data_IF_477291187270
#
_entry.id   IF_477291187270
#
_cell.length_a   1.000
_cell.length_b   1.000
_cell.length_c   1.000
_cell.angle_alpha   90.00
_cell.angle_beta   90.00
_cell.angle_gamma   90.00
#
_symmetry.space_group_name_H-M   'P 1'
#
loop_
_entity.id
_entity.type
_entity.pdbx_description
1 polymer ?
#
# COMPACT_ATOMS: atom_id res chain seq x y z
N UNK A 1 7.86 26.91 8.13
CA UNK A 1 7.26 25.93 8.53
C UNK A 1 6.60 24.81 7.30
N UNK A 2 6.96 24.02 6.63
CA UNK A 2 6.73 23.24 6.02
C UNK A 2 5.62 22.64 5.53
N UNK A 3 4.58 22.49 4.38
CA UNK A 3 3.73 21.21 4.77
C UNK A 3 4.40 20.37 3.97
N UNK A 4 3.87 18.96 4.37
CA UNK A 4 4.40 17.48 3.80
C UNK A 4 3.00 16.55 3.62
N UNK A 5 2.44 15.93 2.64
CA UNK A 5 1.95 14.63 2.18
C UNK A 5 2.52 13.40 2.18
N UNK A 6 2.07 12.71 3.07
CA UNK A 6 2.59 11.33 3.50
C UNK A 6 1.69 10.17 2.91
N UNK A 7 2.47 8.88 3.12
CA UNK A 7 1.42 7.50 2.59
C UNK A 7 1.95 6.37 3.52
N UNK A 8 1.58 6.14 4.52
CA UNK A 8 2.19 4.74 5.52
C UNK A 8 1.16 3.91 4.84
N UNK A 9 1.76 3.07 5.00
CA UNK A 9 0.61 1.17 5.56
C UNK A 9 0.79 0.80 6.93
N UNK A 10 -0.48 0.68 7.62
CA UNK A 10 -0.46 0.56 9.27
C UNK A 10 -1.59 -0.78 8.72
N UNK A 11 -1.58 -1.13 10.42
CA UNK A 11 -2.64 -1.74 10.70
C UNK A 11 -3.06 -1.20 11.65
N UNK A 12 -4.62 -1.35 11.94
CA UNK A 12 -5.75 -0.63 12.49
C UNK A 12 -6.63 -0.93 13.32
N UNK A 13 -7.26 -0.87 14.36
CA UNK A 13 -8.15 -1.82 15.43
C UNK A 13 -8.91 -0.39 15.81
N UNK A 14 -10.31 -0.69 15.57
CA UNK A 14 -11.32 -0.17 16.27
C UNK A 14 -11.30 0.21 17.60
N UNK A 15 -10.91 1.09 18.60
CA UNK A 15 -10.52 1.18 19.79
C UNK A 15 -11.43 2.65 20.58
N UNK A 16 -11.63 2.46 21.53
CA UNK A 16 -12.11 4.03 22.43
C UNK A 16 -11.02 4.40 23.11
N UNK A 17 -11.30 5.45 23.22
CA UNK A 17 -9.95 6.18 23.94
C UNK A 17 -9.48 5.81 25.42
N UNK A 18 -10.71 5.10 26.50
CA UNK A 18 -10.76 4.73 27.40
C UNK A 18 -9.89 3.49 27.15
N UNK A 19 -10.83 2.61 26.39
CA UNK A 19 -9.77 1.10 25.93
C UNK A 19 -8.11 1.05 25.90
N UNK A 20 -8.06 2.12 24.77
CA UNK A 20 -6.46 2.20 24.56
C UNK A 20 -5.16 2.76 25.76
N UNK A 21 -6.13 3.89 26.41
CA UNK A 21 -5.65 3.73 27.78
C UNK A 21 -5.56 3.05 28.75
N UNK A 22 -6.11 1.85 29.08
CA UNK A 22 -6.01 1.05 29.55
C UNK A 22 -5.41 -0.34 29.20
N UNK A 23 -5.48 -0.60 28.35
CA UNK A 23 -4.17 -1.38 26.96
C UNK A 23 -2.70 -0.75 27.20
N UNK A 24 -2.43 0.32 27.57
CA UNK A 24 -1.36 1.33 27.55
C UNK A 24 -0.70 1.12 29.37
N UNK A 25 -1.92 0.77 30.20
CA UNK A 25 -1.67 0.73 31.52
C UNK A 25 -1.87 2.21 32.42
N UNK A 26 -2.20 3.36 31.31
CA UNK A 26 -2.25 4.93 31.73
C UNK A 26 -3.92 5.38 32.35
N UNK A 27 -3.79 5.98 32.96
CA UNK A 27 -4.66 6.72 33.73
C UNK A 27 -5.17 7.89 32.75
N UNK A 28 -6.45 7.20 32.68
CA UNK A 28 -7.08 8.44 31.83
C UNK A 28 -7.64 10.23 31.87
N UNK A 29 -6.86 11.00 31.35
CA UNK A 29 -7.22 12.30 31.35
C UNK A 29 -8.37 12.88 32.37
N UNK A 30 -8.45 13.74 32.88
CA UNK A 30 -9.85 13.93 33.10
C UNK A 30 -10.66 15.38 32.72
N UNK A 31 -10.13 15.54 31.46
CA UNK A 31 -10.45 16.02 30.96
C UNK A 31 -10.16 15.94 29.37
N UNK A 32 -10.48 14.29 29.37
CA UNK A 32 -10.62 13.22 27.97
C UNK A 32 -12.20 12.35 28.44
N UNK A 33 -12.84 12.31 27.10
CA UNK A 33 -13.78 11.43 26.95
C UNK A 33 -13.59 10.13 26.64
N UNK A 34 -13.43 9.17 27.67
CA UNK A 34 -13.14 8.03 27.55
C UNK A 34 -14.01 7.20 26.64
N UNK A 35 -15.58 7.49 26.15
CA UNK A 35 -16.10 7.05 25.04
C UNK A 35 -15.79 7.69 23.87
N UNK A 36 -14.88 8.29 23.22
CA UNK A 36 -14.38 8.96 22.84
C UNK A 36 -14.00 7.61 21.44
N UNK A 37 -14.55 7.64 20.08
CA UNK A 37 -14.09 6.47 19.23
C UNK A 37 -13.11 7.20 18.22
N UNK A 38 -12.30 6.09 18.24
CA UNK A 38 -10.71 6.03 17.25
C UNK A 38 -10.56 4.66 16.91
N UNK A 39 -9.38 4.59 16.69
CA UNK A 39 -8.52 3.66 16.63
C UNK A 39 -7.05 3.38 16.76
N UNK A 40 -6.72 2.01 17.07
CA UNK A 40 -5.09 1.68 17.79
C UNK A 40 -4.70 1.76 16.28
N UNK A 41 -3.58 2.25 16.05
CA UNK A 41 -2.98 2.77 14.79
C UNK A 41 -1.61 1.61 14.87
N UNK A 42 -1.02 0.74 14.55
CA UNK A 42 0.16 -0.21 14.42
C UNK A 42 1.09 0.77 13.45
N UNK A 43 1.99 0.80 13.65
CA UNK A 43 3.15 1.65 12.13
C UNK A 43 3.87 0.69 11.85
N UNK A 44 4.17 0.13 10.35
CA UNK A 44 4.74 -1.19 9.88
C UNK A 44 5.80 -0.47 8.59
N UNK A 45 6.30 0.93 9.24
CA UNK A 45 7.81 1.60 8.62
C UNK A 45 8.40 1.48 9.60
N UNK A 46 9.26 0.53 10.36
CA UNK A 46 10.45 -0.17 10.97
C UNK A 46 10.40 1.00 12.58
N UNK A 47 9.45 1.65 12.48
CA UNK A 47 9.57 2.50 13.77
C UNK A 47 9.61 1.19 15.52
N UNK A 48 10.65 2.03 16.10
CA UNK A 48 10.63 0.92 17.25
C UNK A 48 9.33 0.70 18.35
N UNK A 49 8.89 -0.56 18.13
CA UNK A 49 7.75 -1.10 19.05
C UNK A 49 8.03 -0.29 20.74
N UNK A 50 7.48 0.22 21.12
CA UNK A 50 6.54 0.84 22.28
C UNK A 50 5.76 -0.35 23.24
N UNK A 51 5.30 -1.35 22.47
CA UNK A 51 4.80 -2.03 23.64
C UNK A 51 5.40 -3.95 23.18
N UNK A 52 5.30 -4.61 23.72
CA UNK A 52 5.52 -6.09 23.79
C UNK A 52 4.47 -6.86 23.24
N UNK A 53 3.27 -6.01 22.77
CA UNK A 53 2.11 -6.45 21.98
C UNK A 53 2.16 -6.72 20.68
N UNK A 54 2.89 -5.87 19.93
CA UNK A 54 2.53 -5.55 18.96
C UNK A 54 4.38 -5.32 18.37
N UNK A 55 4.85 -5.44 16.61
CA UNK A 55 6.22 -5.58 16.54
C UNK A 55 5.91 -4.14 15.97
N UNK A 56 5.30 -3.35 15.72
CA UNK A 56 5.21 -1.69 15.15
C UNK A 56 4.95 -1.10 16.48
N UNK A 57 5.35 0.76 16.19
CA UNK A 57 4.96 1.26 17.02
C UNK A 57 3.59 1.49 16.96
N UNK A 58 2.61 1.44 18.11
CA UNK A 58 1.26 2.09 17.98
C UNK A 58 1.17 3.43 19.12
N UNK A 59 -0.02 3.82 18.40
CA UNK A 59 -0.81 4.86 18.71
C UNK A 59 -1.79 5.23 18.52
N UNK A 60 -2.52 6.02 19.55
CA UNK A 60 -4.64 5.90 18.85
C UNK A 60 -4.56 7.45 17.92
N UNK A 61 -5.50 6.83 17.53
CA UNK A 61 -6.06 8.12 16.67
C UNK A 61 -7.80 8.19 16.69
N UNK A 62 -8.19 9.54 17.04
CA UNK A 62 -9.64 9.68 17.17
C UNK A 62 -10.42 9.10 15.71
N UNK A 63 -11.31 8.39 15.78
CA UNK A 63 -12.08 8.25 14.31
C UNK A 63 -11.98 9.40 13.10
N UNK A 64 -12.72 10.32 13.25
CA UNK A 64 -12.42 11.49 12.30
C UNK A 64 -11.24 11.50 11.45
N UNK A 65 -10.30 11.62 12.07
CA UNK A 65 -8.99 11.87 12.12
C UNK A 65 -7.89 11.20 11.41
N UNK A 66 -8.55 9.84 11.40
CA UNK A 66 -7.79 8.28 11.03
C UNK A 66 -8.79 8.01 9.93
N UNK A 67 -9.90 8.23 9.29
CA UNK A 67 -10.66 8.25 8.21
C UNK A 67 -10.78 9.32 7.45
N UNK A 68 -10.21 10.40 7.70
CA UNK A 68 -9.75 10.93 6.64
C UNK A 68 -8.17 10.66 5.92
N UNK A 69 -7.45 10.47 6.86
CA UNK A 69 -5.92 9.66 6.53
C UNK A 69 -5.50 8.60 5.86
N UNK A 70 -6.23 7.32 6.25
CA UNK A 70 -6.64 6.29 5.68
C UNK A 70 -7.48 5.75 5.24
N UNK A 71 -7.25 4.77 4.41
CA UNK A 71 -8.45 4.28 3.86
C UNK A 71 -8.02 2.31 3.46
N UNK A 72 -9.43 1.20 3.52
CA UNK A 72 -8.71 0.47 3.49
C UNK A 72 -8.15 -0.43 2.44
N UNK A 73 -7.38 -1.41 2.39
CA UNK A 73 -6.32 -1.73 1.11
C UNK A 73 -7.45 -2.33 0.63
N UNK A 74 -8.49 -2.06 0.48
CA UNK A 74 -9.46 -2.84 -0.20
C UNK A 74 -10.33 -1.75 -1.31
N UNK A 75 -10.26 -0.48 -0.98
CA UNK A 75 -11.04 0.51 -1.41
C UNK A 75 -10.01 1.69 -1.81
N UNK A 76 -9.41 1.85 -2.53
CA UNK A 76 -7.60 2.17 -2.89
C UNK A 76 -8.23 3.38 -3.52
N UNK A 77 -8.02 4.70 -3.83
CA UNK A 77 -8.31 5.56 -4.68
C UNK A 77 -6.90 5.32 -5.98
N UNK A 78 -6.81 5.44 -7.11
CA UNK A 78 -5.46 5.13 -7.83
C UNK A 78 -4.25 5.81 -7.64
N UNK A 79 -4.32 6.66 -6.76
CA UNK A 79 -3.13 7.23 -6.56
C UNK A 79 -2.55 6.60 -5.16
N UNK A 80 -3.30 5.77 -3.96
CA UNK A 80 -2.61 5.26 -3.50
C UNK A 80 -2.21 4.13 -3.81
N UNK A 81 -3.34 3.29 -5.30
CA UNK A 81 -2.80 2.09 -5.82
C UNK A 81 -1.25 2.19 -6.33
N UNK A 82 -1.15 3.13 -7.07
CA UNK A 82 0.68 4.08 -6.94
C UNK A 82 1.52 4.05 -6.05
N UNK A 83 1.32 4.43 -5.58
CA UNK A 83 2.29 4.57 -3.70
C UNK A 83 2.45 3.00 -3.39
N UNK A 84 1.64 2.43 -3.62
CA UNK A 84 1.53 0.45 -3.25
C UNK A 84 2.66 -0.12 -4.16
N UNK A 85 2.33 0.40 -5.52
CA UNK A 85 2.72 -0.44 -6.54
C UNK A 85 4.48 0.17 -6.28
N UNK A 86 5.26 1.41 -5.74
CA UNK A 86 6.61 1.56 -5.53
C UNK A 86 6.79 1.11 -3.88
N UNK A 87 6.00 0.59 -3.37
CA UNK A 87 6.52 -0.43 -2.08
C UNK A 87 6.71 -1.55 -2.44
N UNK A 88 6.64 -1.93 -3.84
CA UNK A 88 7.11 -3.58 -4.22
C UNK A 88 5.49 -4.77 -4.27
N UNK A 89 4.51 -3.89 -3.53
CA UNK A 89 2.50 -4.37 -3.84
C UNK A 89 2.28 -4.83 -5.12
N UNK A 90 1.40 -5.57 -5.40
CA UNK A 90 0.62 -6.04 -6.35
C UNK A 90 -0.85 -5.20 -6.17
N UNK A 91 -1.49 -4.66 -7.06
CA UNK A 91 -2.85 -3.90 -6.89
C UNK A 91 -3.55 -4.54 -8.37
N UNK A 92 -4.79 -4.61 -8.06
CA UNK A 92 -5.89 -4.84 -8.95
C UNK A 92 -6.98 -4.08 -8.44
N UNK A 93 -7.70 -3.96 -9.78
CA UNK A 93 -9.35 -3.24 -9.34
C UNK A 93 -10.25 -4.12 -8.70
N UNK A 94 -11.51 -3.91 -8.08
CA UNK A 94 -12.45 -5.12 -7.65
C UNK A 94 -13.40 -5.36 -9.01
N UNK A 95 -13.29 -4.38 -9.82
CA UNK A 95 -14.01 -4.88 -11.03
C UNK A 95 -13.78 -5.30 -11.94
N UNK A 96 -12.64 -5.56 -12.27
CA UNK A 96 -11.99 -6.96 -13.36
C UNK A 96 -12.69 -7.66 -12.96
N UNK A 97 -13.66 -8.12 -12.49
CA UNK A 97 -14.38 -9.52 -12.96
C UNK A 97 -13.28 -10.92 -12.20
N UNK A 98 -12.78 -10.72 -11.41
CA UNK A 98 -11.77 -12.18 -10.29
C UNK A 98 -11.30 -13.04 -11.32
N UNK A 99 -10.70 -12.36 -12.40
CA UNK A 99 -9.81 -13.42 -12.97
C UNK A 99 -8.13 -13.48 -12.93
N UNK A 100 -7.87 -12.96 -11.51
CA UNK A 100 -6.96 -13.01 -10.98
C UNK A 100 -5.63 -11.94 -11.81
N UNK A 101 -6.35 -11.10 -12.43
CA UNK A 101 -5.68 -10.07 -12.82
C UNK A 101 -4.79 -8.97 -12.07
N UNK A 102 -3.97 -8.29 -11.96
CA UNK A 102 -2.91 -7.77 -11.44
C UNK A 102 -1.74 -6.85 -12.02
N UNK A 103 -1.70 -5.67 -11.17
CA UNK A 103 -0.71 -5.09 -11.92
C UNK A 103 0.67 -4.78 -11.11
N UNK A 104 1.73 -4.93 -11.16
CA UNK A 104 3.07 -4.29 -10.63
C UNK A 104 3.89 -3.20 -11.33
N UNK A 105 4.86 -2.85 -10.59
CA UNK A 105 5.61 -1.83 -11.06
C UNK A 105 7.27 -2.67 -11.39
N UNK A 106 7.15 -2.39 -12.76
CA UNK A 106 8.75 -3.15 -13.09
C UNK A 106 9.59 -1.81 -13.35
N UNK A 107 10.41 -2.59 -12.55
CA UNK A 107 11.59 -1.68 -12.50
C UNK A 107 13.23 -2.08 -13.09
N UNK A 108 12.96 -2.06 -14.38
CA UNK A 108 14.61 -2.71 -14.80
C UNK A 108 15.68 -2.44 -14.80
N UNK A 109 17.02 -3.08 -14.11
CA UNK A 109 18.13 -2.70 -13.76
C UNK A 109 18.79 -1.89 -14.92
N UNK A 110 19.50 -0.57 -14.03
CA UNK A 110 20.00 0.21 -14.95
C UNK A 110 21.53 -0.04 -15.52
N UNK A 111 21.73 -0.70 -15.18
CA UNK A 111 23.25 -1.40 -15.48
C UNK A 111 23.45 -2.84 -15.79
N UNK A 112 22.67 -3.46 -16.04
CA UNK A 112 22.59 -5.23 -16.56
C UNK A 112 22.73 -5.42 -17.79
N UNK A 113 24.14 -6.01 -18.19
CA UNK A 113 24.66 -6.43 -19.60
C UNK A 113 23.16 -7.57 -19.96
N UNK A 114 23.02 -7.38 -21.36
CA UNK A 114 22.13 -8.27 -21.99
C UNK A 114 21.58 -9.88 -21.54
N UNK A 115 22.56 -10.47 -20.78
CA UNK A 115 23.02 -11.58 -20.34
C UNK A 115 22.32 -11.71 -18.93
N UNK A 116 21.96 -10.79 -17.93
CA UNK A 116 21.49 -10.46 -16.62
C UNK A 116 19.99 -10.30 -16.46
N UNK A 117 19.57 -9.96 -17.86
CA UNK A 117 17.70 -9.13 -17.93
C UNK A 117 16.96 -10.59 -17.53
N UNK A 118 16.93 -11.13 -16.16
CA UNK A 118 15.61 -12.31 -15.85
C UNK A 118 15.33 -11.07 -15.12
N UNK A 119 14.06 -10.81 -15.16
CA UNK A 119 12.87 -10.04 -15.23
C UNK A 119 12.14 -11.57 -13.89
N UNK A 120 12.89 -11.25 -12.69
CA UNK A 120 11.82 -11.67 -11.29
C UNK A 120 10.78 -11.08 -11.54
N UNK A 121 9.72 -11.35 -12.74
CA UNK A 121 8.58 -11.61 -12.71
C UNK A 121 7.71 -13.13 -12.32
N UNK A 122 7.17 -13.48 -11.82
CA UNK A 122 6.85 -14.69 -10.89
C UNK A 122 5.58 -14.92 -12.31
N UNK A 123 6.14 -14.92 -13.44
CA UNK A 123 5.68 -15.27 -14.52
C UNK A 123 6.73 -15.14 -15.48
N UNK A 124 7.50 -16.57 -15.59
CA UNK A 124 8.91 -16.69 -16.44
C UNK A 124 8.75 -16.65 -17.30
N UNK A 125 8.99 -15.11 -18.09
CA UNK A 125 9.41 -14.93 -19.55
C UNK A 125 10.30 -13.71 -19.58
N UNK A 126 11.37 -14.76 -20.73
CA UNK A 126 12.35 -13.80 -21.19
C UNK A 126 11.60 -13.06 -22.07
N UNK A 127 12.08 -11.78 -21.46
CA UNK A 127 12.08 -10.09 -22.73
C UNK A 127 13.35 -10.36 -23.72
N UNK A 128 13.13 -10.28 -24.52
CA UNK A 128 13.80 -10.43 -25.84
C UNK A 128 14.64 -8.51 -25.84
N UNK A 129 15.84 -8.40 -25.30
CA UNK A 129 16.68 -6.89 -25.57
C UNK A 129 16.67 -6.30 -26.69
N UNK A 130 16.27 -5.66 -26.31
CA UNK A 130 17.42 -4.71 -27.88
C UNK A 130 18.43 -3.93 -27.64
N UNK A 131 19.52 -4.24 -27.77
CA UNK A 131 20.77 -3.23 -27.97
C UNK A 131 20.69 -1.67 -27.84
N UNK A 132 21.73 -0.61 -26.75
CA UNK A 132 21.58 0.13 -27.03
C UNK A 132 20.24 1.05 -26.49
N UNK A 133 19.07 0.41 -25.72
CA UNK A 133 18.11 0.97 -25.54
C UNK A 133 17.92 0.62 -24.05
N UNK A 134 17.89 1.78 -23.16
CA UNK A 134 17.90 2.12 -21.63
C UNK A 134 15.84 1.22 -21.31
N UNK A 135 15.53 1.06 -20.67
CA UNK A 135 14.57 0.73 -20.80
C UNK A 135 14.03 1.39 -18.90
N UNK A 136 12.90 1.65 -19.26
CA UNK A 136 12.52 2.79 -17.99
C UNK A 136 11.47 2.04 -17.21
N UNK A 137 11.29 2.73 -16.13
CA UNK A 137 9.90 1.96 -14.97
C UNK A 137 8.74 2.04 -15.71
N UNK A 138 8.03 1.33 -15.94
CA UNK A 138 6.67 0.82 -16.23
C UNK A 138 5.77 -0.02 -15.56
N UNK A 139 4.32 0.47 -15.21
CA UNK A 139 3.34 -0.42 -14.99
C UNK A 139 3.47 -2.08 -16.23
N UNK A 140 3.44 -3.15 -15.28
CA UNK A 140 2.67 -4.02 -16.17
C UNK A 140 1.48 -5.02 -15.86
N UNK A 141 0.76 -5.53 -16.20
CA UNK A 141 -0.70 -5.77 -15.54
C UNK A 141 -0.04 -7.62 -16.35
N UNK A 142 -0.35 -8.60 -15.41
CA UNK A 142 -0.84 -9.90 -15.11
C UNK A 142 -2.44 -9.97 -15.98
N UNK A 143 -2.20 -10.55 -16.95
CA UNK A 143 -3.75 -10.40 -17.91
C UNK A 143 -4.54 -11.99 -17.39
N UNK A 144 -5.91 -11.97 -17.85
CA UNK A 144 -6.72 -13.35 -17.29
C UNK A 144 -6.24 -14.53 -17.77
N UNK A 145 -6.03 -14.19 -19.17
CA UNK A 145 -5.11 -15.47 -19.79
C UNK A 145 -3.51 -16.04 -19.11
N UNK A 146 -3.02 -15.42 -18.07
CA UNK A 146 -1.37 -14.91 -18.00
C UNK A 146 -0.36 -14.43 -18.50
N UNK A 147 -1.44 -13.94 -19.39
CA UNK A 147 0.65 -13.15 -19.98
C UNK A 147 0.74 -11.70 -19.66
N UNK A 148 2.12 -11.36 -19.62
CA UNK A 148 1.97 -10.16 -18.63
C UNK A 148 2.65 -9.29 -19.83
N UNK A 149 2.00 -7.89 -19.62
CA UNK A 149 2.01 -6.93 -20.57
C UNK A 149 2.31 -5.02 -19.86
N UNK A 150 2.84 -4.36 -21.19
CA UNK A 150 2.55 -2.88 -20.43
C UNK A 150 1.49 -2.59 -20.31
N UNK A 151 1.12 -1.59 -19.06
CA UNK A 151 -0.45 -1.87 -18.91
C UNK A 151 -0.41 0.15 -19.02
N UNK A 152 -1.71 0.26 -19.85
CA UNK A 152 -2.16 2.09 -19.83
C UNK A 152 -3.07 2.51 -18.96
N UNK A 153 -3.36 3.53 -18.27
CA UNK A 153 -4.08 3.69 -17.34
C UNK A 153 -5.43 4.21 -18.42
N UNK A 154 -6.54 3.86 -17.91
CA UNK A 154 -7.53 4.64 -18.61
C UNK A 154 -7.96 5.58 -18.16
N UNK A 155 -8.93 6.49 -17.93
CA UNK A 155 -10.11 7.28 -17.32
C UNK A 155 -10.57 6.78 -16.16
N UNK A 156 -11.38 5.40 -16.85
CA UNK A 156 -12.06 4.89 -15.65
C UNK A 156 -10.79 4.34 -14.80
N UNK A 157 -9.93 3.69 -15.31
CA UNK A 157 -8.84 3.48 -14.00
C UNK A 157 -8.67 4.42 -13.19
N UNK A 158 -8.30 5.68 -13.30
CA UNK A 158 -7.57 6.59 -12.87
C UNK A 158 -8.59 7.64 -11.78
N UNK A 159 -9.77 7.52 -12.25
CA UNK A 159 -11.13 7.75 -11.52
C UNK A 159 -11.34 6.79 -10.08
N UNK A 160 -11.22 5.74 -10.25
CA UNK A 160 -11.55 4.54 -9.81
C UNK A 160 -11.35 4.55 -8.49
N UNK A 161 -12.24 4.12 -6.91
CA UNK A 161 -11.93 4.40 -5.69
C UNK A 161 -12.10 2.67 -5.30
N UNK A 162 -11.67 1.45 -6.25
CA UNK A 162 -11.82 0.24 -6.12
C UNK A 162 -11.06 -0.65 -6.14
N UNK A 163 -10.00 -0.09 -5.78
CA UNK A 163 -8.42 -0.53 -6.04
C UNK A 163 -7.74 -1.32 -4.91
N UNK A 164 -6.80 -2.32 -4.79
CA UNK A 164 -6.91 -3.08 -3.68
C UNK A 164 -5.60 -3.78 -3.47
N UNK A 165 -4.85 -4.06 -3.05
CA UNK A 165 -4.09 -4.70 -2.51
C UNK A 165 -3.88 -6.42 -2.35
N UNK A 166 -3.18 -7.03 -3.65
CA UNK A 166 -3.36 -8.13 -3.93
C UNK A 166 -2.16 -9.38 -3.53
#
# INVERSE_FOLDING_TARGET
>A
MTKHIGVKLINAFPMTRQAYNDFRGWQLPADENGADEGYLVEYLDGEKPNTDRFDGYVSWSPKEVFEKAYRPVSGLSFGLAIEALKQGKKVARAGWNGKGMWLKLVNPPQSATPADWRYDVTVGDEYTFVPGVNLLPFIGMKTADGCFVPWLASQTDILAEDWQIV
#
